data_IF_574308596372
#
_entry.id   IF_574308596372
#
_cell.length_a   1.000
_cell.length_b   1.000
_cell.length_c   1.000
_cell.angle_alpha   90.00
_cell.angle_beta   90.00
_cell.angle_gamma   90.00
#
_symmetry.space_group_name_H-M   'P 1'
#
loop_
_entity.id
_entity.type
_entity.pdbx_description
1 polymer ?
#
# COMPACT_ATOMS: atom_id res chain seq x y z
N UNK A 1 10.30 29.17 -11.75
CA UNK A 1 9.54 28.56 -13.44
C UNK A 1 9.71 26.90 -13.04
N UNK A 2 10.87 26.37 -12.32
CA UNK A 2 10.73 24.97 -12.18
C UNK A 2 9.46 24.63 -11.26
N UNK A 3 9.43 24.59 -10.24
CA UNK A 3 8.17 24.47 -9.54
C UNK A 3 6.86 25.11 -10.27
N UNK A 4 6.38 25.86 -10.77
CA UNK A 4 5.71 26.40 -11.71
C UNK A 4 5.21 24.71 -12.73
N UNK A 5 6.08 24.45 -13.24
CA UNK A 5 6.48 23.42 -14.26
C UNK A 5 6.10 22.03 -13.42
N UNK A 6 6.89 21.78 -12.28
CA UNK A 6 6.94 20.53 -11.39
C UNK A 6 5.37 20.68 -11.10
N UNK A 7 4.70 21.89 -10.45
CA UNK A 7 3.26 21.49 -9.89
C UNK A 7 2.60 21.17 -10.57
N UNK A 8 2.45 21.61 -11.94
CA UNK A 8 1.72 21.25 -13.02
C UNK A 8 1.63 19.89 -13.69
N UNK A 9 2.54 19.09 -13.30
CA UNK A 9 3.03 17.42 -13.95
C UNK A 9 2.41 16.98 -12.29
N UNK A 10 2.50 17.54 -11.27
CA UNK A 10 2.09 16.80 -10.55
C UNK A 10 0.74 16.33 -10.22
N UNK A 11 0.17 17.72 -10.56
CA UNK A 11 -1.22 17.87 -10.95
C UNK A 11 -2.10 16.90 -11.96
N UNK A 12 -1.61 17.31 -13.17
CA UNK A 12 -1.67 15.94 -14.14
C UNK A 12 -1.65 14.70 -13.71
N UNK A 13 -0.55 14.06 -13.28
CA UNK A 13 -0.43 12.48 -12.44
C UNK A 13 -1.13 12.48 -11.60
N UNK A 14 -1.76 13.47 -10.47
CA UNK A 14 -2.65 13.24 -9.70
C UNK A 14 -3.80 12.72 -10.53
N UNK A 15 -4.08 13.57 -11.38
CA UNK A 15 -5.93 13.58 -12.28
C UNK A 15 -5.69 12.22 -13.38
N UNK A 16 -4.61 11.78 -13.49
CA UNK A 16 -4.31 10.74 -14.46
C UNK A 16 -4.56 9.39 -13.24
N UNK A 17 -3.88 9.30 -12.23
CA UNK A 17 -3.99 8.10 -10.93
C UNK A 17 -5.23 8.28 -10.57
N UNK A 18 -6.36 9.15 -10.04
CA UNK A 18 -7.59 9.43 -9.66
C UNK A 18 -8.54 8.55 -11.21
N UNK A 19 -8.25 9.49 -12.56
CA UNK A 19 -9.21 8.90 -13.52
C UNK A 19 -8.64 7.52 -13.87
N UNK A 20 -7.89 6.67 -13.68
CA UNK A 20 -7.13 5.38 -14.22
C UNK A 20 -8.12 4.21 -12.73
N UNK A 21 -7.90 5.21 -11.41
CA UNK A 21 -8.81 4.21 -10.60
C UNK A 21 -10.24 3.95 -10.64
N UNK A 22 -10.93 5.19 -10.75
CA UNK A 22 -12.29 5.55 -11.08
C UNK A 22 -12.86 4.97 -12.19
N UNK A 23 -12.01 4.77 -13.29
CA UNK A 23 -12.48 3.88 -14.64
C UNK A 23 -12.67 2.34 -13.83
N UNK A 24 -11.32 1.83 -13.50
CA UNK A 24 -11.13 0.32 -13.08
C UNK A 24 -12.54 0.17 -12.14
N UNK A 25 -12.66 0.77 -11.50
CA UNK A 25 -13.66 0.69 -10.51
C UNK A 25 -15.31 0.60 -10.94
N UNK A 26 -15.25 1.55 -11.65
CA UNK A 26 -16.84 1.39 -12.70
C UNK A 26 -16.83 0.05 -13.38
N UNK A 27 -15.73 -0.22 -14.33
CA UNK A 27 -15.38 -1.28 -14.86
C UNK A 27 -15.66 -2.89 -14.58
N UNK A 28 -15.44 -2.78 -12.92
CA UNK A 28 -15.70 -3.69 -12.38
C UNK A 28 -17.26 -3.87 -11.66
N UNK A 29 -17.28 -2.84 -11.57
CA UNK A 29 -18.79 -2.82 -11.10
C UNK A 29 -20.00 -2.96 -11.93
N UNK A 30 -19.44 -2.55 -13.17
CA UNK A 30 -20.56 -3.16 -14.40
C UNK A 30 -20.17 -4.17 -14.54
N UNK A 31 -18.94 -4.95 -14.31
CA UNK A 31 -18.50 -6.47 -14.84
C UNK A 31 -19.59 -7.17 -13.46
N UNK A 32 -19.30 -6.99 -12.39
CA UNK A 32 -19.39 -7.80 -11.20
C UNK A 32 -20.94 -7.61 -10.33
N UNK A 33 -21.36 -8.96 -9.93
CA UNK A 33 -22.58 -8.45 -9.15
C UNK A 33 -22.38 -8.38 -8.05
N UNK A 34 -23.16 -7.72 -7.18
CA UNK A 34 -22.88 -7.69 -5.30
C UNK A 34 -22.83 -8.89 -5.04
N UNK A 35 -23.18 -10.30 -5.25
CA UNK A 35 -22.79 -11.47 -4.79
C UNK A 35 -21.32 -12.24 -5.24
N UNK A 36 -20.81 -11.29 -6.17
CA UNK A 36 -19.56 -11.67 -7.06
C UNK A 36 -18.34 -10.94 -5.75
N UNK A 37 -18.42 -9.35 -5.28
CA UNK A 37 -18.03 -8.79 -4.65
C UNK A 37 -18.13 -9.52 -2.92
N UNK A 38 -19.50 -10.09 -2.67
CA UNK A 38 -19.07 -10.70 -1.55
C UNK A 38 -18.27 -12.02 -1.46
N UNK A 39 -18.50 -12.72 -2.24
CA UNK A 39 -17.64 -13.84 -2.43
C UNK A 39 -16.04 -13.72 -2.84
N UNK A 40 -15.62 -12.41 -3.56
CA UNK A 40 -14.05 -11.93 -3.36
C UNK A 40 -13.48 -11.81 -1.99
N UNK A 41 -14.43 -10.89 -1.49
CA UNK A 41 -14.69 -10.91 0.52
C UNK A 41 -14.39 -11.49 1.19
N UNK A 42 -15.21 -13.00 1.02
CA UNK A 42 -15.31 -14.25 2.03
C UNK A 42 -14.20 -14.81 1.19
N UNK A 43 -13.29 -15.11 0.12
CA UNK A 43 -12.29 -15.81 -0.03
C UNK A 43 -11.17 -15.26 0.31
N UNK A 44 -11.20 -13.54 0.57
CA UNK A 44 -10.00 -12.71 0.94
C UNK A 44 -9.39 -12.42 0.14
N UNK A 45 -9.09 -12.63 -1.53
CA UNK A 45 -8.46 -12.20 -2.40
C UNK A 45 -8.78 -10.76 -3.23
N UNK A 46 -7.77 -10.58 -4.01
CA UNK A 46 -8.20 -9.33 -4.46
C UNK A 46 -8.77 -9.32 -5.62
N UNK A 47 -10.07 -8.49 -6.17
CA UNK A 47 -10.42 -8.13 -7.11
C UNK A 47 -10.22 -8.73 -8.72
N UNK A 48 -8.74 -8.04 -8.58
CA UNK A 48 -8.38 -8.52 -9.84
C UNK A 48 -8.33 -10.31 -10.25
N UNK A 49 -8.06 -11.14 -8.75
CA UNK A 49 -7.43 -12.65 -8.74
C UNK A 49 -8.71 -12.96 -8.67
N UNK A 50 -10.12 -12.44 -8.49
CA UNK A 50 -11.22 -12.55 -8.76
C UNK A 50 -12.10 -12.75 -9.90
N UNK A 51 -11.66 -11.64 -10.85
CA UNK A 51 -12.22 -11.71 -12.05
C UNK A 51 -11.13 -12.48 -13.04
N UNK A 52 -10.21 -12.77 -12.76
CA UNK A 52 -9.01 -13.71 -13.47
C UNK A 52 -9.39 -15.61 -13.41
N UNK A 53 -10.31 -15.78 -11.83
CA UNK A 53 -11.10 -16.91 -11.91
C UNK A 53 -12.41 -17.23 -12.59
N UNK A 54 -13.05 -15.99 -12.33
CA UNK A 54 -14.51 -15.33 -13.02
C UNK A 54 -14.57 -15.87 -14.35
N UNK A 55 -13.32 -15.30 -14.90
CA UNK A 55 -13.86 -15.17 -16.18
C UNK A 55 -12.72 -16.42 -16.95
N UNK A 56 -12.20 -17.28 -16.42
CA UNK A 56 -11.14 -17.94 -16.80
C UNK A 56 -10.04 -17.42 -17.92
N UNK A 57 -9.40 -16.04 -17.17
CA UNK A 57 -9.13 -15.62 -18.50
C UNK A 57 -7.14 -15.88 -17.99
N UNK A 58 -6.78 -16.70 -18.44
CA UNK A 58 -4.94 -17.22 -18.10
C UNK A 58 -4.43 -16.26 -18.38
N UNK A 59 -4.23 -15.28 -19.06
CA UNK A 59 -3.13 -14.07 -19.00
C UNK A 59 -3.26 -12.95 -17.87
N UNK A 60 -4.62 -12.98 -17.31
CA UNK A 60 -4.70 -11.96 -15.89
C UNK A 60 -4.26 -13.16 -15.05
N UNK A 61 -4.73 -14.27 -14.89
CA UNK A 61 -4.51 -15.00 -13.89
C UNK A 61 -2.48 -15.09 -13.96
N UNK A 62 -1.93 -15.18 -14.92
CA UNK A 62 -0.47 -15.03 -14.59
C UNK A 62 -0.34 -13.52 -13.90
N UNK A 63 -0.53 -12.57 -14.83
CA UNK A 63 -0.38 -11.08 -14.29
C UNK A 63 -0.48 -10.87 -13.03
N UNK A 64 -1.97 -10.98 -12.21
CA UNK A 64 -2.28 -10.95 -11.49
C UNK A 64 -1.28 -10.57 -10.59
N UNK A 65 -0.69 -11.83 -9.51
CA UNK A 65 0.34 -12.08 -8.45
C UNK A 65 1.79 -10.97 -8.99
N UNK A 66 1.93 -11.31 -10.26
CA UNK A 66 3.22 -10.07 -10.51
C UNK A 66 2.61 -9.05 -9.95
N UNK A 67 1.50 -7.93 -10.64
CA UNK A 67 1.52 -6.57 -11.03
C UNK A 67 0.76 -6.78 -8.92
N UNK A 68 0.41 -7.43 -8.33
CA UNK A 68 -0.09 -7.43 -6.78
C UNK A 68 1.48 -7.12 -5.86
N UNK A 69 2.79 -8.20 -6.24
CA UNK A 69 4.10 -7.83 -5.69
C UNK A 69 4.68 -6.38 -5.98
N UNK A 70 4.64 -6.43 -7.14
CA UNK A 70 5.46 -4.89 -7.43
C UNK A 70 4.23 -3.61 -6.74
N UNK A 71 2.74 -3.77 -6.81
CA UNK A 71 1.93 -2.74 -6.36
C UNK A 71 2.40 -3.00 -4.64
N UNK A 72 2.13 -4.13 -4.01
CA UNK A 72 2.48 -3.86 -2.82
C UNK A 72 4.31 -3.61 -2.33
N UNK A 73 5.36 -3.68 -2.83
CA UNK A 73 6.86 -3.55 -2.82
C UNK A 73 6.93 -2.01 -2.89
N UNK A 74 5.85 -1.79 -4.00
CA UNK A 74 6.43 0.06 -4.26
C UNK A 74 5.34 0.71 -3.40
N UNK A 75 4.35 0.36 -2.61
CA UNK A 75 3.56 0.94 -1.82
C UNK A 75 4.23 0.37 0.16
N UNK A 76 4.57 -0.27 -0.03
CA UNK A 76 5.47 -1.07 1.37
C UNK A 76 6.89 0.37 1.34
N UNK A 77 7.22 0.37 0.74
CA UNK A 77 8.50 1.02 0.49
C UNK A 77 8.29 2.61 1.41
N UNK A 78 7.35 3.62 0.49
CA UNK A 78 6.92 4.62 0.34
C UNK A 78 6.20 4.81 1.90
N UNK A 79 5.69 3.85 2.39
CA UNK A 79 5.17 3.88 3.59
C UNK A 79 6.19 3.51 4.86
N UNK A 80 7.35 2.48 5.12
CA UNK A 80 8.36 2.01 5.77
C UNK A 80 8.72 3.71 5.68
N UNK A 81 9.66 4.21 4.92
CA UNK A 81 10.32 5.36 4.88
C UNK A 81 9.51 6.37 5.71
N UNK A 82 8.20 6.47 4.61
CA UNK A 82 7.48 7.59 6.02
C UNK A 82 7.40 7.27 7.60
N UNK A 83 7.22 5.92 7.73
CA UNK A 83 6.78 5.61 9.18
C UNK A 83 8.35 5.63 9.94
N UNK A 84 9.18 5.32 9.39
CA UNK A 84 10.64 5.36 9.57
C UNK A 84 10.81 6.72 10.06
N UNK A 85 11.05 7.58 9.01
CA UNK A 85 11.06 9.12 9.14
C UNK A 85 10.65 9.48 10.37
N UNK A 86 9.03 9.49 10.32
CA UNK A 86 8.61 9.96 11.72
C UNK A 86 8.43 9.48 12.88
N UNK A 87 8.38 8.28 12.92
CA UNK A 87 9.21 7.52 14.13
C UNK A 87 9.99 7.85 14.98
N UNK A 88 11.24 7.57 13.72
CA UNK A 88 13.03 8.13 14.30
C UNK A 88 13.05 9.91 14.95
N UNK A 89 12.32 10.69 14.26
CA UNK A 89 12.09 12.18 14.53
C UNK A 89 11.34 12.32 15.70
N UNK A 90 10.29 11.49 16.00
CA UNK A 90 9.15 11.69 17.45
C UNK A 90 10.52 10.97 18.21
N UNK A 91 10.70 9.92 18.43
CA UNK A 91 12.04 9.56 19.56
C UNK A 91 12.90 10.63 19.74
N UNK A 92 13.72 10.88 18.40
CA UNK A 92 15.07 11.61 18.69
C UNK A 92 13.91 13.37 19.47
N UNK A 93 13.39 13.59 19.14
CA UNK A 93 12.31 14.95 19.94
C UNK A 93 11.98 14.32 21.18
N UNK A 94 11.87 13.52 21.45
CA UNK A 94 11.14 13.26 23.03
C UNK A 94 12.72 12.97 23.44
N UNK A 95 13.97 12.23 23.20
CA UNK A 95 15.40 12.27 24.26
C UNK A 95 16.11 13.23 24.41
N UNK A 96 15.86 13.91 23.61
CA UNK A 96 16.80 15.64 23.01
C UNK A 96 15.93 16.34 24.37
N UNK A 97 14.58 16.07 24.83
CA UNK A 97 13.89 16.98 25.89
C UNK A 97 13.92 16.52 26.91
N UNK A 98 14.21 15.36 27.10
CA UNK A 98 14.92 14.38 28.49
C UNK A 98 16.71 14.58 28.45
N UNK A 99 17.45 15.46 27.70
CA UNK A 99 19.09 15.54 27.89
C UNK A 99 19.49 14.46 26.97
N UNK A 100 19.04 13.49 26.41
CA UNK A 100 19.32 11.92 25.86
C UNK A 100 20.00 12.21 24.97
N UNK A 101 21.18 11.87 23.99
CA UNK A 101 21.24 11.90 22.57
C UNK A 101 21.24 9.77 22.44
N UNK A 102 20.61 9.38 20.96
CA UNK A 102 20.76 8.40 20.89
C UNK A 102 21.28 7.94 19.52
N UNK A 103 22.39 7.15 19.44
CA UNK A 103 22.99 6.40 18.30
C UNK A 103 21.85 6.46 16.69
N UNK A 104 22.24 6.75 15.74
CA UNK A 104 21.10 6.87 14.42
C UNK A 104 20.87 5.46 14.27
N UNK A 105 22.18 4.03 14.33
CA UNK A 105 21.85 3.18 13.88
C UNK A 105 21.12 2.22 14.70
N UNK A 106 21.47 2.16 15.96
CA UNK A 106 21.13 1.57 17.12
C UNK A 106 19.59 1.84 16.82
N UNK A 107 18.79 3.58 16.52
CA UNK A 107 17.38 3.97 16.78
C UNK A 107 16.81 3.37 15.50
N UNK A 108 17.29 3.23 13.52
CA UNK A 108 17.24 2.91 12.23
C UNK A 108 16.96 1.31 13.16
N UNK A 109 17.81 0.33 13.48
CA UNK A 109 17.45 -0.96 13.82
C UNK A 109 15.95 -1.26 14.81
N UNK A 110 15.88 -0.44 15.88
CA UNK A 110 14.89 -0.64 17.06
C UNK A 110 13.23 -0.41 15.81
N UNK A 111 13.76 0.66 15.36
CA UNK A 111 12.42 1.11 14.10
C UNK A 111 12.10 -0.40 13.53
N UNK A 112 13.40 -0.75 13.25
CA UNK A 112 13.00 -2.00 12.15
C UNK A 112 12.42 -3.27 12.75
N UNK A 113 13.07 -3.31 13.57
CA UNK A 113 12.23 -4.20 14.77
C UNK A 113 11.43 -4.34 14.81
N UNK A 114 10.73 -2.94 15.57
CA UNK A 114 9.45 -2.56 16.02
C UNK A 114 8.56 -2.69 14.78
N UNK A 115 8.88 -2.24 13.46
CA UNK A 115 8.05 -2.18 11.95
C UNK A 115 7.55 -4.14 11.68
N UNK A 116 8.72 -4.63 11.68
CA UNK A 116 8.66 -6.54 11.52
C UNK A 116 7.75 -6.94 12.23
N UNK A 117 7.80 -6.59 13.27
CA UNK A 117 7.35 -7.34 14.85
C UNK A 117 4.95 -7.11 14.25
N UNK A 118 5.56 -5.42 14.31
CA UNK A 118 4.01 -4.99 14.10
C UNK A 118 3.27 -5.79 13.04
N UNK A 119 3.89 -5.68 11.67
CA UNK A 119 3.68 -6.21 10.47
C UNK A 119 3.46 -7.27 10.94
N UNK A 120 4.26 -8.34 11.10
CA UNK A 120 4.04 -9.78 11.22
C UNK A 120 2.93 -9.86 12.15
N UNK A 121 2.60 -9.19 13.31
CA UNK A 121 1.29 -9.47 14.19
C UNK A 121 -0.12 -9.26 13.31
N UNK A 122 0.14 -8.29 12.50
CA UNK A 122 -1.07 -8.09 11.65
C UNK A 122 -1.27 -9.16 10.36
N UNK A 123 -0.02 -9.26 9.70
CA UNK A 123 0.01 -10.24 8.67
C UNK A 123 -0.57 -11.48 9.27
N UNK A 124 -0.50 -11.88 10.87
CA UNK A 124 -0.38 -13.50 11.70
C UNK A 124 -2.26 -13.37 11.61
N UNK A 125 -2.55 -12.44 12.13
CA UNK A 125 -4.56 -11.92 12.41
C UNK A 125 -5.15 -11.55 11.28
N UNK A 126 -4.62 -11.38 9.77
CA UNK A 126 -5.05 -11.70 8.09
C UNK A 126 -5.95 -10.95 8.47
N UNK A 127 -6.28 -9.66 8.55
CA UNK A 127 -7.09 -8.68 8.40
C UNK A 127 -7.83 -8.99 7.06
N UNK A 128 -8.98 -8.44 6.80
CA UNK A 128 -9.84 -8.78 5.37
C UNK A 128 -8.95 -7.70 4.91
N UNK A 129 -8.38 -7.96 3.73
CA UNK A 129 -7.73 -6.68 2.19
C UNK A 129 -9.17 -5.76 1.71
N UNK A 130 -10.06 -6.20 1.83
CA UNK A 130 -11.59 -5.66 1.67
C UNK A 130 -12.08 -5.31 3.19
N UNK A 131 -11.61 -4.39 3.16
CA UNK A 131 -12.13 -3.57 4.58
C UNK A 131 -13.71 -2.98 4.27
#
# INVERSE_FOLDING_TARGET
>A
MAEQKCSKILAFAHIMMVLTVMFFVFSCVLSLTPADLAAAKEQNISILSYLANHFNAPVIAWMAPIIAIIAITKSFLGHYLGAREGFNGMVIKSLRGKGKSIEINKLNRITALFMLVTTWIVATLNPSILV
#
